data_IF_113238375799
#
_entry.id   IF_113238375799
#
_cell.length_a   1.000
_cell.length_b   1.000
_cell.length_c   1.000
_cell.angle_alpha   90.00
_cell.angle_beta   90.00
_cell.angle_gamma   90.00
#
_symmetry.space_group_name_H-M   'P 1'
#
loop_
_entity.id
_entity.type
_entity.pdbx_description
1 polymer ?
#
# COMPACT_ATOMS: atom_id res chain seq x y z
N UNK A 1 21.58 16.46 18.84
CA UNK A 1 21.38 15.13 19.09
C UNK A 1 21.94 14.04 18.85
N UNK A 2 22.08 13.19 19.67
CA UNK A 2 22.83 11.81 19.25
C UNK A 2 21.94 10.73 19.67
N UNK A 3 22.40 9.73 18.83
CA UNK A 3 21.25 8.02 19.19
C UNK A 3 22.39 7.20 19.24
N UNK A 4 22.29 6.46 20.39
CA UNK A 4 23.14 5.53 20.83
C UNK A 4 23.03 3.92 19.85
N UNK A 5 22.99 3.19 19.01
CA UNK A 5 22.56 2.00 18.17
C UNK A 5 23.82 1.30 18.26
N UNK A 6 23.65 -0.04 17.85
CA UNK A 6 23.84 -1.49 18.20
C UNK A 6 24.09 -2.06 19.03
N UNK A 7 24.69 -2.95 19.03
CA UNK A 7 25.23 -3.92 20.40
C UNK A 7 26.92 -3.99 20.38
N UNK A 8 27.16 -4.44 21.36
CA UNK A 8 28.74 -5.12 21.71
C UNK A 8 29.42 -4.36 21.01
N UNK A 9 30.73 -4.91 20.21
CA UNK A 9 31.77 -4.25 19.14
C UNK A 9 30.94 -3.69 18.13
N UNK A 10 29.90 -3.46 17.28
CA UNK A 10 28.68 -2.81 16.85
C UNK A 10 27.70 -1.72 17.47
N UNK A 11 28.61 -1.27 18.81
CA UNK A 11 27.80 -0.06 19.32
C UNK A 11 28.51 0.98 18.28
N UNK A 12 27.67 1.98 17.91
CA UNK A 12 28.13 3.34 17.42
C UNK A 12 27.00 4.61 17.89
N UNK A 13 27.66 5.75 17.87
CA UNK A 13 26.56 7.16 18.08
C UNK A 13 26.44 7.52 17.13
N UNK A 14 25.32 7.85 16.82
CA UNK A 14 24.80 8.30 15.49
C UNK A 14 24.49 9.58 15.62
N UNK A 15 25.16 10.80 14.73
CA UNK A 15 24.79 12.32 15.47
C UNK A 15 23.22 12.71 14.25
N UNK A 16 22.60 12.77 14.74
CA UNK A 16 21.14 13.48 14.12
C UNK A 16 21.05 14.40 13.43
N UNK A 17 21.71 15.43 14.12
CA UNK A 17 21.80 16.63 12.72
C UNK A 17 23.08 16.38 11.93
N UNK A 18 23.40 15.49 11.70
CA UNK A 18 24.51 15.51 10.15
C UNK A 18 23.42 14.35 9.07
N UNK A 19 22.65 13.49 9.87
CA UNK A 19 21.96 12.59 9.21
C UNK A 19 20.76 13.71 8.63
N UNK A 20 19.96 14.75 9.57
CA UNK A 20 18.66 15.86 8.96
C UNK A 20 19.72 17.12 7.64
N UNK A 21 21.05 17.17 8.42
CA UNK A 21 21.90 17.85 7.19
C UNK A 21 21.82 17.51 5.72
N UNK A 22 22.36 15.66 5.76
CA UNK A 22 22.28 15.45 4.75
C UNK A 22 21.65 14.75 3.99
N UNK A 23 20.07 14.55 4.37
CA UNK A 23 18.42 14.73 3.85
C UNK A 23 17.73 15.72 3.45
N UNK A 24 18.46 17.03 4.10
CA UNK A 24 17.13 18.19 4.14
C UNK A 24 16.49 18.01 4.57
N UNK A 25 15.76 19.19 5.30
CA UNK A 25 14.66 19.55 6.44
C UNK A 25 13.08 18.81 5.56
N UNK A 26 13.27 19.03 4.46
CA UNK A 26 11.68 18.76 4.08
C UNK A 26 11.66 17.12 3.71
N UNK A 27 12.69 16.45 3.62
CA UNK A 27 12.17 14.56 3.16
C UNK A 27 12.57 14.41 4.93
N UNK A 28 13.48 15.07 5.93
CA UNK A 28 13.14 14.62 7.26
C UNK A 28 12.11 14.84 7.89
N UNK A 29 11.76 15.81 7.29
CA UNK A 29 9.72 16.09 8.01
C UNK A 29 8.66 15.32 7.59
N UNK A 30 9.13 14.58 6.33
CA UNK A 30 8.31 13.40 5.92
C UNK A 30 8.70 11.81 6.33
N UNK A 31 9.72 12.12 7.15
CA UNK A 31 10.11 10.15 7.61
C UNK A 31 8.86 10.03 8.17
N UNK A 32 8.94 10.10 9.57
CA UNK A 32 7.41 9.55 10.35
C UNK A 32 6.47 8.98 9.17
N UNK A 33 5.89 9.52 8.38
CA UNK A 33 4.64 9.40 7.19
C UNK A 33 5.38 8.15 6.12
N UNK A 34 6.35 8.39 5.40
CA UNK A 34 7.39 7.29 4.80
C UNK A 34 7.32 5.99 5.76
N UNK A 35 7.88 5.98 7.09
CA UNK A 35 8.35 4.80 7.81
C UNK A 35 7.13 4.30 7.89
N UNK A 36 5.93 4.73 8.70
CA UNK A 36 4.74 4.19 8.69
C UNK A 36 3.92 3.60 7.29
N UNK A 37 4.08 4.35 6.05
CA UNK A 37 3.87 4.12 4.81
C UNK A 37 3.98 3.00 3.85
N UNK A 38 5.83 2.51 4.34
CA UNK A 38 6.58 1.63 3.88
C UNK A 38 6.52 0.38 4.78
N UNK A 39 5.83 0.67 5.68
CA UNK A 39 5.76 -0.50 6.64
C UNK A 39 6.37 -0.43 8.15
N UNK A 40 5.84 -0.69 9.24
CA UNK A 40 5.99 -0.26 10.64
C UNK A 40 5.65 -1.70 11.62
N UNK A 41 5.36 -1.20 12.64
CA UNK A 41 5.10 -2.26 13.37
C UNK A 41 3.50 -2.94 13.81
N UNK A 42 2.51 -1.47 13.01
CA UNK A 42 1.25 -1.30 13.16
C UNK A 42 0.34 -0.83 11.57
N UNK A 43 1.31 -0.92 10.76
CA UNK A 43 1.25 -0.69 9.60
C UNK A 43 2.09 -1.48 8.55
N UNK A 44 1.15 -2.18 7.64
CA UNK A 44 1.68 -3.22 6.97
C UNK A 44 2.76 -2.78 5.68
N UNK A 45 3.78 -3.76 5.74
CA UNK A 45 4.48 -3.33 4.66
C UNK A 45 4.35 -3.50 2.93
N UNK A 46 4.50 -2.65 1.72
CA UNK A 46 4.38 -3.59 0.51
C UNK A 46 5.32 -4.57 0.53
N UNK A 47 4.66 -5.83 -0.54
CA UNK A 47 5.34 -6.89 -0.30
C UNK A 47 5.93 -6.82 -1.81
N UNK A 48 7.85 -7.62 -1.46
CA UNK A 48 8.33 -7.54 -1.98
C UNK A 48 9.27 -5.97 -2.41
N UNK A 49 8.69 -5.11 -1.26
CA UNK A 49 9.49 -3.82 -0.98
C UNK A 49 10.12 -3.36 0.10
N UNK A 50 11.43 -3.04 0.25
CA UNK A 50 12.19 -2.61 1.51
C UNK A 50 12.24 -1.29 1.46
N UNK A 51 12.56 -0.69 2.36
CA UNK A 51 12.32 0.65 2.78
C UNK A 51 13.16 1.22 1.33
N UNK A 52 14.54 0.52 1.62
CA UNK A 52 15.85 1.39 0.70
C UNK A 52 15.36 1.35 -0.50
N UNK A 53 14.21 0.45 -1.22
CA UNK A 53 13.98 0.61 -2.65
C UNK A 53 13.04 1.99 -2.39
N UNK A 54 12.42 1.79 -1.44
CA UNK A 54 10.90 3.01 -1.50
C UNK A 54 11.86 4.52 -0.90
N UNK A 55 13.17 4.37 -0.49
CA UNK A 55 13.96 5.26 -0.47
C UNK A 55 14.45 5.87 -1.97
N UNK A 56 14.86 4.92 -2.51
CA UNK A 56 15.57 5.26 -3.84
C UNK A 56 14.33 5.77 -4.48
N UNK A 57 13.29 5.38 -4.32
CA UNK A 57 12.12 5.68 -5.23
C UNK A 57 11.54 7.18 -4.86
N UNK A 58 12.02 7.61 -3.74
CA UNK A 58 11.63 9.26 -3.02
C UNK A 58 12.59 10.27 -3.55
N UNK A 59 14.07 9.89 -3.87
CA UNK A 59 15.11 10.37 -4.15
C UNK A 59 14.61 10.60 -6.07
N UNK A 60 14.11 10.09 -6.54
CA UNK A 60 13.85 10.17 -8.00
C UNK A 60 12.16 10.87 -8.35
N UNK A 61 11.32 10.53 -7.47
CA UNK A 61 10.03 11.12 -7.55
C UNK A 61 9.84 12.38 -6.16
N UNK A 62 10.34 13.48 -6.25
CA UNK A 62 10.77 14.07 -5.36
C UNK A 62 9.10 15.34 -4.94
N UNK A 63 8.48 15.01 -5.46
CA UNK A 63 7.29 15.53 -5.69
C UNK A 63 5.92 15.07 -4.93
N UNK A 64 6.30 13.77 -4.27
CA UNK A 64 6.05 13.27 -3.49
C UNK A 64 6.39 13.64 -1.45
N UNK A 65 7.58 14.39 -1.33
CA UNK A 65 7.48 15.14 -0.22
C UNK A 65 6.72 15.86 0.58
N UNK A 66 5.76 16.90 0.17
CA UNK A 66 5.03 17.97 0.33
C UNK A 66 4.03 16.77 0.76
N UNK A 67 3.83 15.61 0.20
CA UNK A 67 2.59 14.85 0.77
C UNK A 67 3.60 14.07 2.17
N UNK A 68 4.18 13.53 1.93
CA UNK A 68 4.87 13.08 3.09
C UNK A 68 5.32 13.53 4.30
N UNK A 69 5.71 14.91 4.36
CA UNK A 69 5.24 16.27 5.30
C UNK A 69 4.27 16.69 5.78
N UNK A 70 3.13 16.77 5.03
CA UNK A 70 1.82 17.11 5.60
C UNK A 70 1.10 16.14 6.22
N UNK A 71 0.90 14.59 5.42
CA UNK A 71 0.63 13.11 6.37
C UNK A 71 1.23 12.90 7.64
N UNK A 72 2.66 13.79 7.90
CA UNK A 72 3.65 13.66 9.14
C UNK A 72 2.80 14.62 10.21
N UNK A 73 2.32 15.48 9.98
CA UNK A 73 1.91 16.91 11.01
C UNK A 73 0.33 16.79 10.96
N UNK A 74 -0.11 16.49 11.72
CA UNK A 74 -1.56 15.77 12.45
C UNK A 74 -2.27 16.16 10.81
N UNK A 75 -2.79 15.27 10.16
CA UNK A 75 -3.24 15.78 9.07
C UNK A 75 -5.14 15.34 9.72
N UNK A 76 -5.92 16.42 9.77
CA UNK A 76 -7.13 16.11 9.31
C UNK A 76 -8.07 15.40 8.40
N UNK A 77 -7.33 15.06 7.04
CA UNK A 77 -7.58 14.34 6.04
C UNK A 77 -6.84 13.94 5.02
N UNK A 78 -6.55 12.95 4.11
CA UNK A 78 -5.79 12.94 2.99
C UNK A 78 -6.47 13.77 1.87
N UNK A 79 -6.16 14.82 1.18
CA UNK A 79 -6.58 15.02 0.64
C UNK A 79 -6.04 13.89 -1.35
N UNK A 80 -7.32 14.43 -2.32
CA UNK A 80 -7.20 13.42 -3.44
C UNK A 80 -5.72 14.13 -4.22
N UNK A 81 -4.78 15.12 -3.94
CA UNK A 81 -3.57 15.42 -4.76
C UNK A 81 -2.32 14.78 -4.02
N UNK A 82 -2.86 13.89 -2.67
CA UNK A 82 -2.44 13.74 -1.73
C UNK A 82 -2.06 11.49 -2.62
N UNK A 83 -3.19 11.70 -2.30
CA UNK A 83 -3.31 9.94 -3.05
C UNK A 83 -2.81 9.92 -4.20
N UNK A 84 -2.93 10.85 -4.85
CA UNK A 84 -2.29 10.75 -6.65
C UNK A 84 -0.66 10.67 -6.52
N UNK A 85 -0.34 11.51 -5.58
CA UNK A 85 1.50 11.65 -5.59
C UNK A 85 1.75 10.73 -4.72
N UNK A 86 0.83 9.47 -4.18
CA UNK A 86 1.10 8.24 -3.17
C UNK A 86 0.83 7.64 -4.09
N UNK A 87 0.03 7.44 -5.16
CA UNK A 87 -0.35 6.42 -6.28
C UNK A 87 0.97 6.44 -7.52
N UNK A 88 1.10 7.64 -7.60
CA UNK A 88 2.71 7.62 -8.67
C UNK A 88 3.97 7.21 -7.57
N UNK A 89 3.86 7.21 -6.74
CA UNK A 89 5.03 6.80 -6.29
C UNK A 89 5.21 5.43 -5.82
N UNK A 90 3.34 4.52 -5.45
CA UNK A 90 3.70 3.19 -5.43
C UNK A 90 4.20 3.00 -6.91
N UNK A 91 3.51 3.28 -7.86
CA UNK A 91 3.63 3.02 -9.38
C UNK A 91 4.91 2.51 -9.76
N UNK A 92 5.87 4.05 -9.58
CA UNK A 92 7.19 3.81 -9.87
C UNK A 92 8.14 2.81 -8.62
N UNK A 93 7.39 2.38 -7.56
CA UNK A 93 7.95 2.15 -6.47
C UNK A 93 8.26 0.09 -7.09
N UNK A 94 7.22 -0.14 -7.67
CA UNK A 94 6.96 -1.49 -8.15
C UNK A 94 7.58 -1.36 -9.58
N UNK A 95 8.01 -0.38 -10.73
CA UNK A 95 8.08 0.09 -12.31
C UNK A 95 8.71 1.10 -12.06
N UNK A 96 9.84 1.34 -12.19
CA UNK A 96 10.62 2.74 -12.33
C UNK A 96 10.07 3.55 -13.47
N UNK A 97 10.34 2.29 -14.69
CA UNK A 97 9.89 2.48 -16.21
C UNK A 97 8.57 3.00 -16.14
N UNK A 98 7.53 2.80 -15.62
CA UNK A 98 6.23 2.86 -15.69
C UNK A 98 5.77 4.43 -15.78
N UNK A 99 4.94 5.01 -17.20
CA UNK A 99 4.36 6.21 -17.40
C UNK A 99 2.77 6.14 -16.33
N UNK A 100 2.54 5.44 -16.10
CA UNK A 100 1.03 5.15 -15.47
C UNK A 100 0.91 6.05 -13.89
N UNK A 101 0.11 6.74 -13.73
CA UNK A 101 0.11 7.48 -12.68
C UNK A 101 -1.12 7.44 -11.92
N UNK A 102 -1.85 6.42 -11.96
CA UNK A 102 -3.06 5.27 -10.79
C UNK A 102 -2.07 3.84 -10.63
N UNK A 103 -2.42 3.38 -9.69
CA UNK A 103 -1.84 1.96 -9.32
C UNK A 103 -2.54 0.53 -9.93
N UNK A 104 -4.34 1.12 -9.96
CA UNK A 104 -4.93 0.13 -11.04
C UNK A 104 -4.18 -0.14 -12.88
N UNK A 105 -4.06 1.24 -13.01
CA UNK A 105 -3.69 1.39 -14.71
C UNK A 105 -2.12 0.69 -14.52
N UNK A 106 -1.34 1.08 -13.40
CA UNK A 106 -0.25 0.24 -13.27
C UNK A 106 -0.06 -1.38 -12.81
N UNK A 107 -1.15 -1.97 -12.11
CA UNK A 107 -1.34 -3.27 -12.07
C UNK A 107 -1.54 -3.84 -13.30
N UNK A 108 -2.25 -3.98 -14.42
CA UNK A 108 -2.96 -3.96 -15.88
C UNK A 108 -1.48 -4.04 -16.26
N UNK A 109 -0.82 -3.06 -16.45
CA UNK A 109 -0.04 -2.98 -17.28
C UNK A 109 1.02 -4.29 -16.98
N UNK A 110 1.19 -4.53 -15.63
CA UNK A 110 2.36 -5.09 -15.26
C UNK A 110 2.33 -6.34 -15.05
N UNK A 111 1.05 -6.56 -14.66
CA UNK A 111 0.12 -8.17 -14.93
C UNK A 111 0.47 -8.87 -16.40
N UNK A 112 -0.60 -7.94 -17.28
CA UNK A 112 -0.81 -8.47 -18.55
C UNK A 112 0.43 -7.96 -19.65
N UNK A 113 0.95 -7.11 -19.50
CA UNK A 113 1.36 -6.47 -20.48
C UNK A 113 2.96 -6.93 -20.14
N UNK A 114 3.65 -7.18 -19.12
CA UNK A 114 5.06 -7.34 -18.76
C UNK A 114 4.78 -8.58 -17.63
N UNK A 115 3.83 -9.75 -17.72
CA UNK A 115 4.00 -11.00 -16.72
C UNK A 115 4.51 -10.86 -15.77
N UNK A 116 4.62 -10.09 -14.99
CA UNK A 116 4.67 -9.90 -13.79
C UNK A 116 3.83 -11.53 -12.76
N UNK A 117 4.06 -11.63 -12.06
CA UNK A 117 3.60 -12.74 -11.07
C UNK A 117 2.53 -11.62 -9.94
N UNK A 118 1.46 -12.07 -9.56
CA UNK A 118 0.63 -11.56 -8.61
C UNK A 118 1.23 -11.10 -7.59
N UNK A 119 2.38 -11.42 -7.02
CA UNK A 119 2.82 -11.09 -5.59
C UNK A 119 3.67 -9.86 -5.85
N UNK A 120 3.83 -9.60 -7.18
CA UNK A 120 4.48 -8.66 -7.97
C UNK A 120 4.04 -7.41 -8.41
N UNK A 121 2.66 -7.20 -8.45
CA UNK A 121 2.18 -5.66 -8.83
C UNK A 121 1.63 -5.19 -7.51
N UNK A 122 1.58 -3.94 -7.69
CA UNK A 122 1.32 -2.23 -6.90
C UNK A 122 -0.18 -2.84 -6.33
N UNK A 123 -0.74 -2.45 -5.31
CA UNK A 123 -2.12 -3.02 -4.05
C UNK A 123 -2.95 -2.03 -5.45
N UNK A 124 -4.19 -2.69 -5.28
CA UNK A 124 -5.11 -1.55 -6.15
C UNK A 124 -5.42 -0.14 -5.40
N UNK A 125 -6.02 0.60 -5.77
CA UNK A 125 -6.34 1.75 -5.58
C UNK A 125 -6.84 2.17 -4.13
N UNK A 126 -7.67 1.30 -4.02
CA UNK A 126 -8.62 1.34 -2.79
C UNK A 126 -8.05 0.47 -1.58
N UNK A 127 -7.36 -0.16 -1.77
CA UNK A 127 -6.64 -1.04 -0.49
C UNK A 127 -5.63 0.35 -0.42
N UNK A 128 -4.66 0.86 -1.68
CA UNK A 128 -3.40 2.00 -1.40
C UNK A 128 -4.42 3.11 -0.76
N UNK A 129 -5.32 3.27 -0.33
CA UNK A 129 -6.12 4.43 -0.04
C UNK A 129 -6.08 4.16 1.72
N UNK A 130 -7.00 2.86 1.83
CA UNK A 130 -6.98 2.60 3.25
C UNK A 130 -5.75 2.58 4.20
N UNK A 131 -4.59 1.76 3.36
CA UNK A 131 -3.38 1.76 3.72
C UNK A 131 -2.84 3.53 4.47
N UNK A 132 -2.98 4.20 2.78
CA UNK A 132 -2.22 5.69 3.14
C UNK A 132 -3.07 6.29 4.44
N UNK A 133 -4.12 6.12 4.74
CA UNK A 133 -5.33 6.75 6.11
C UNK A 133 -4.45 5.95 7.38
N UNK A 134 -4.17 4.20 7.61
CA UNK A 134 -3.66 4.30 8.46
C UNK A 134 -2.06 4.53 9.09
N UNK A 135 -1.54 4.72 7.71
CA UNK A 135 0.01 5.49 7.95
C UNK A 135 -0.20 6.73 8.71
N UNK A 136 -1.18 7.72 7.78
CA UNK A 136 -1.18 9.19 8.02
C UNK A 136 -1.58 9.11 9.69
N UNK A 137 -2.46 7.79 10.19
CA UNK A 137 -3.07 8.39 11.40
C UNK A 137 -1.65 7.95 12.49
N UNK A 138 -1.14 6.80 12.01
CA UNK A 138 0.06 6.06 13.02
C UNK A 138 1.26 7.68 12.80
N UNK A 139 2.05 8.06 12.02
CA UNK A 139 2.61 9.13 12.01
C UNK A 139 2.14 10.67 12.32
N UNK A 140 1.17 11.06 11.52
CA UNK A 140 0.53 12.22 11.91
C UNK A 140 -0.72 12.76 13.00
N UNK A 141 -1.16 11.18 13.54
CA UNK A 141 -2.07 11.38 14.67
C UNK A 141 -1.62 11.14 15.91
N UNK A 142 -0.63 9.82 15.77
CA UNK A 142 0.25 9.16 16.92
C UNK A 142 1.45 9.97 17.14
N UNK A 143 2.31 9.39 16.51
CA UNK A 143 3.98 9.97 16.43
C UNK A 143 3.91 11.51 16.20
N UNK A 144 2.99 12.11 15.60
CA UNK A 144 3.16 13.61 15.24
C UNK A 144 2.82 14.82 16.51
N UNK A 145 2.51 13.84 17.38
CA UNK A 145 1.95 14.73 18.72
C UNK A 145 3.13 14.06 19.95
N UNK A 146 3.74 13.35 19.25
CA UNK A 146 4.68 12.86 20.35
C UNK A 146 5.64 14.01 22.03
N UNK A 147 5.38 15.17 21.40
CA UNK A 147 5.95 16.54 22.42
C UNK A 147 4.65 17.37 22.82
N UNK A 148 3.25 17.06 22.46
CA UNK A 148 2.15 18.04 23.09
C UNK A 148 1.96 16.88 24.44
N UNK A 149 1.71 17.59 25.56
CA UNK A 149 1.11 17.10 26.86
C UNK A 149 -0.37 17.22 26.58
N UNK A 150 -0.77 15.61 26.45
CA UNK A 150 -2.63 15.32 26.44
C UNK A 150 -2.81 15.61 24.85
N UNK A 151 -2.11 14.58 23.87
CA UNK A 151 -2.18 15.09 22.80
C UNK A 151 -3.52 14.14 22.47
N UNK A 152 -4.09 14.77 21.44
CA UNK A 152 -5.48 14.75 20.75
C UNK A 152 -5.35 13.33 20.00
N UNK A 153 -5.90 12.04 20.21
CA UNK A 153 -6.17 11.21 19.57
C UNK A 153 -7.60 10.93 19.19
N UNK A 154 -7.61 11.54 17.81
CA UNK A 154 -9.29 11.50 16.69
C UNK A 154 -9.40 9.59 17.00
N UNK A 155 -10.39 9.45 16.51
CA UNK A 155 -10.84 8.23 16.67
C UNK A 155 -10.51 7.47 15.43
N UNK A 156 -10.08 6.23 15.14
CA UNK A 156 -9.48 5.62 14.03
C UNK A 156 -10.31 5.38 13.38
N UNK A 157 -11.73 5.57 13.15
CA UNK A 157 -12.88 5.12 12.31
C UNK A 157 -12.49 5.78 10.66
N UNK A 158 -12.56 6.70 10.45
CA UNK A 158 -12.39 7.48 9.42
C UNK A 158 -10.76 6.99 8.93
N UNK A 159 -9.91 6.36 9.61
CA UNK A 159 -8.78 6.49 9.46
C UNK A 159 -8.01 4.91 8.98
N UNK A 160 -8.77 4.40 8.33
CA UNK A 160 -8.82 3.22 7.81
C UNK A 160 -8.77 1.43 8.80
N UNK A 161 -9.48 1.75 10.10
CA UNK A 161 -10.40 1.00 11.00
C UNK A 161 -11.93 0.99 10.43
N UNK A 162 -12.21 -0.14 11.00
CA UNK A 162 -14.19 -0.50 11.39
C UNK A 162 -14.26 -1.06 12.90
N UNK A 163 -14.93 -0.08 13.48
CA UNK A 163 -15.54 -0.38 14.92
C UNK A 163 -16.31 -1.88 14.15
N UNK A 164 -16.15 -3.31 14.95
CA UNK A 164 -16.77 -4.21 15.75
C UNK A 164 -16.94 -4.51 16.90
N UNK A 165 -18.44 -3.87 17.26
CA UNK A 165 -18.30 -3.95 18.82
C UNK A 165 -17.08 -3.30 19.59
N UNK A 166 -16.58 -3.68 20.81
CA UNK A 166 -15.60 -3.54 21.07
C UNK A 166 -14.21 -3.13 20.86
N UNK A 167 -14.51 -3.72 19.92
CA UNK A 167 -12.40 -3.79 19.01
C UNK A 167 -12.28 -3.03 17.48
N UNK A 168 -11.56 -2.73 16.87
CA UNK A 168 -11.06 -1.84 15.84
C UNK A 168 -10.58 -3.10 15.08
N UNK A 169 -11.15 -3.11 13.77
CA UNK A 169 -10.41 -4.25 12.75
C UNK A 169 -10.09 -2.78 11.35
N UNK A 170 -8.74 -3.85 11.30
CA UNK A 170 -8.10 -3.14 9.84
C UNK A 170 -9.50 -3.15 8.66
N UNK A 171 -9.20 -1.84 8.21
CA UNK A 171 -10.02 -1.96 6.82
C UNK A 171 -9.14 -2.19 5.41
N UNK A 172 -9.18 -3.55 5.16
CA UNK A 172 -8.41 -3.61 4.36
C UNK A 172 -8.35 -2.91 2.69
N UNK A 173 -9.69 -2.70 2.02
CA UNK A 173 -10.01 -2.66 0.82
C UNK A 173 -11.81 -1.94 1.19
N UNK A 174 -12.23 -1.37 0.41
CA UNK A 174 -13.37 -1.06 0.36
C UNK A 174 -14.31 -1.39 -1.19
N UNK A 175 -13.61 -2.47 -1.80
CA UNK A 175 -13.78 -3.18 -3.30
C UNK A 175 -13.91 -4.64 -2.68
N UNK A 176 -15.04 -5.83 -2.91
CA UNK A 176 -15.17 -7.13 -3.05
C UNK A 176 -13.51 -7.63 -3.22
N UNK A 177 -13.47 -8.79 -2.89
CA UNK A 177 -12.57 -9.57 -3.20
C UNK A 177 -12.71 -9.78 -4.76
N UNK A 178 -11.60 -9.87 -5.86
CA UNK A 178 -11.92 -10.23 -7.38
C UNK A 178 -12.40 -11.77 -7.09
N UNK A 179 -12.43 -12.66 -6.56
CA UNK A 179 -12.66 -13.86 -6.40
C UNK A 179 -14.54 -13.75 -6.12
N UNK A 180 -14.77 -12.73 -5.92
CA UNK A 180 -16.55 -12.78 -5.00
C UNK A 180 -17.00 -11.93 -6.54
N UNK A 181 -16.24 -11.11 -7.40
CA UNK A 181 -16.82 -10.20 -8.46
C UNK A 181 -16.16 -10.52 -9.98
N UNK A 182 -15.76 -11.41 -9.94
CA UNK A 182 -14.95 -11.96 -11.37
C UNK A 182 -15.43 -13.45 -11.54
N UNK A 183 -16.65 -13.25 -12.13
CA UNK A 183 -17.21 -14.48 -12.64
C UNK A 183 -16.18 -14.83 -13.39
N UNK A 184 -15.23 -14.44 -14.08
CA UNK A 184 -14.51 -15.01 -15.23
C UNK A 184 -13.21 -16.13 -14.77
N UNK A 185 -13.17 -15.79 -13.38
CA UNK A 185 -12.35 -16.71 -12.18
C UNK A 185 -13.10 -17.99 -12.68
N UNK A 186 -14.12 -18.11 -12.44
CA UNK A 186 -15.02 -19.48 -12.45
C UNK A 186 -14.30 -20.47 -13.65
N UNK A 187 -13.70 -21.57 -12.60
CA UNK A 187 -13.23 -22.56 -13.49
C UNK A 187 -14.12 -23.71 -13.08
N UNK A 188 -14.44 -24.42 -13.80
CA UNK A 188 -15.04 -26.13 -13.70
C UNK A 188 -14.05 -27.56 -14.29
N UNK A 189 -14.05 -28.47 -13.52
CA UNK A 189 -13.65 -29.81 -14.04
C UNK A 189 -14.50 -30.54 -14.14
N UNK A 190 -15.22 -30.54 -15.53
CA UNK A 190 -16.25 -30.98 -15.66
C UNK A 190 -15.89 -32.11 -16.74
N UNK A 191 -16.29 -33.49 -16.64
CA UNK A 191 -15.53 -34.79 -17.10
C UNK A 191 -16.67 -34.92 -18.39
N UNK A 192 -17.33 -34.59 -18.16
CA UNK A 192 -18.99 -35.05 -19.36
C UNK A 192 -20.12 -33.73 -19.47
N UNK A 193 -18.76 -32.94 -20.35
CA UNK A 193 -19.48 -31.32 -20.73
C UNK A 193 -19.94 -30.38 -19.83
N UNK A 194 -19.75 -29.25 -20.25
CA UNK A 194 -19.76 -28.04 -19.90
C UNK A 194 -21.82 -27.57 -19.46
N UNK A 195 -22.36 -28.22 -18.80
CA UNK A 195 -24.02 -27.83 -19.20
C UNK A 195 -24.23 -28.29 -17.55
N UNK A 196 -25.80 -27.86 -17.54
CA UNK A 196 -26.22 -28.11 -16.05
C UNK A 196 -25.53 -27.64 -14.41
N UNK A 197 -24.77 -28.90 -14.16
CA UNK A 197 -23.97 -28.44 -13.08
C UNK A 197 -22.71 -27.65 -13.36
N UNK A 198 -22.43 -27.52 -14.46
CA UNK A 198 -21.02 -26.94 -14.54
C UNK A 198 -21.24 -25.47 -13.78
N UNK A 199 -20.17 -25.45 -13.05
CA UNK A 199 -19.79 -23.99 -12.50
C UNK A 199 -19.97 -22.60 -13.24
N UNK A 200 -19.04 -22.99 -14.52
CA UNK A 200 -19.43 -22.41 -16.05
C UNK A 200 -20.29 -21.67 -16.71
N UNK A 201 -21.13 -23.11 -16.47
CA UNK A 201 -22.48 -22.85 -17.02
C UNK A 201 -23.47 -21.82 -16.23
N UNK A 202 -23.46 -22.41 -15.32
CA UNK A 202 -24.65 -22.22 -13.90
C UNK A 202 -24.36 -20.25 -13.80
N UNK A 203 -23.07 -19.57 -14.16
CA UNK A 203 -22.57 -18.66 -14.54
C UNK A 203 -22.67 -17.85 -15.22
N UNK A 204 -23.47 -18.10 -16.74
CA UNK A 204 -23.69 -17.56 -17.86
C UNK A 204 -21.90 -17.35 -18.34
N UNK A 205 -20.89 -18.30 -18.40
CA UNK A 205 -19.75 -18.07 -18.77
C UNK A 205 -19.45 -19.18 -19.67
N UNK A 206 -18.91 -18.71 -20.94
CA UNK A 206 -17.92 -19.76 -21.88
C UNK A 206 -17.09 -20.29 -20.53
N UNK A 207 -16.23 -21.58 -20.88
CA UNK A 207 -15.48 -22.70 -20.53
C UNK A 207 -14.26 -21.79 -21.07
N UNK A 208 -13.39 -21.19 -19.85
CA UNK A 208 -12.36 -20.46 -20.55
C UNK A 208 -11.04 -21.27 -20.46
N UNK A 209 -9.52 -21.13 -20.64
CA UNK A 209 -8.36 -21.56 -20.83
C UNK A 209 -7.73 -21.72 -19.26
N UNK A 210 -8.71 -21.37 -18.29
CA UNK A 210 -8.44 -21.65 -16.77
C UNK A 210 -8.98 -22.89 -16.25
N UNK A 211 -9.90 -23.47 -17.24
CA UNK A 211 -10.89 -25.02 -16.96
C UNK A 211 -10.29 -25.91 -17.08
N UNK A 212 -10.00 -27.46 -16.44
CA UNK A 212 -9.84 -28.33 -16.69
C UNK A 212 -10.40 -29.56 -17.41
N UNK A 213 -11.76 -28.83 -17.75
CA UNK A 213 -13.04 -29.25 -18.44
C UNK A 213 -11.91 -29.77 -20.05
N UNK A 214 -12.25 -30.72 -20.66
CA UNK A 214 -12.33 -31.14 -22.03
C UNK A 214 -13.30 -30.50 -22.89
N UNK A 215 -13.35 -29.18 -22.97
CA UNK A 215 -15.15 -28.39 -23.61
C UNK A 215 -14.36 -27.80 -25.13
N UNK A 216 -15.01 -28.23 -26.32
CA UNK A 216 -14.62 -27.37 -27.43
C UNK A 216 -14.38 -26.44 -27.69
N UNK A 217 -13.50 -25.65 -27.24
CA UNK A 217 -13.59 -23.87 -27.34
C UNK A 217 -14.13 -23.23 -28.14
#
# INVERSE_FOLDING_TARGET
MWIAFGQGAKMRWIPVYEVVSAIGLEKTRGIPYFHAFTGCDVVSAFRGKAKKSAWQTWNVFDDVSETFTNLSQHPTLIRDLDLQRLERFVVLMYDRSSAATGVDEARLDIFARKQRPYNSIPPTQAALREHAKRAAYQAGIIWGQATISNPDTSSPAEWGWTQKGETWQICWTTVPPIAASCRELTKCSCKKGCKGRCKCFQSELPCTSLCSCICEQ
#
